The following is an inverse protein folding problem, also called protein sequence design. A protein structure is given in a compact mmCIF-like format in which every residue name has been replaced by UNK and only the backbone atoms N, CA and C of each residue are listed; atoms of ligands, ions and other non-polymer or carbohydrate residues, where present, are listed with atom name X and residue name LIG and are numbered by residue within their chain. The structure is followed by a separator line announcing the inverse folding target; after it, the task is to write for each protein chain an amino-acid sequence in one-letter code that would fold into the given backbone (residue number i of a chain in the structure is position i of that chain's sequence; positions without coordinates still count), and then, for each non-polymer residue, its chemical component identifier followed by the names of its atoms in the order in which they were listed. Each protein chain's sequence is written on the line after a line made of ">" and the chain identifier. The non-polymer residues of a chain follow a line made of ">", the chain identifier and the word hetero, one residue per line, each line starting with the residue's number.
data_IF_352603698877
#
_entry.id   IF_352603698877
#
_cell.length_a   1.000
_cell.length_b   1.000
_cell.length_c   1.000
_cell.angle_alpha   90.00
_cell.angle_beta   90.00
_cell.angle_gamma   90.00
#
_symmetry.space_group_name_H-M   'P 1'
#
loop_
_entity.id
_entity.type
_entity.pdbx_description
1 polymer ?
#
# COMPACT_ATOMS: atom_id res chain seq x y z
N UNK A 1 37.12 -6.93 -24.32
CA UNK A 1 36.11 -7.90 -23.68
C UNK A 1 35.25 -8.16 -22.63
N UNK A 2 35.38 -8.00 -21.62
CA UNK A 2 35.61 -8.41 -19.93
C UNK A 2 34.51 -7.12 -19.72
N UNK A 3 34.83 -6.06 -20.25
CA UNK A 3 33.38 -5.04 -19.81
C UNK A 3 32.10 -5.19 -20.56
N UNK A 4 32.32 -5.67 -21.79
CA UNK A 4 31.16 -6.21 -22.50
C UNK A 4 29.88 -6.94 -21.72
N UNK A 5 30.81 -8.22 -20.81
CA UNK A 5 29.94 -9.08 -20.72
C UNK A 5 29.76 -8.48 -19.16
N UNK A 6 30.37 -7.50 -19.12
CA UNK A 6 29.78 -7.18 -17.26
C UNK A 6 28.39 -6.54 -17.62
N UNK A 7 28.73 -5.48 -18.46
CA UNK A 7 27.42 -4.47 -19.10
C UNK A 7 25.87 -5.60 -19.47
N UNK A 8 26.22 -6.46 -20.33
CA UNK A 8 25.37 -7.41 -20.59
C UNK A 8 24.14 -8.48 -19.32
N UNK A 9 25.62 -8.56 -18.92
CA UNK A 9 24.70 -9.07 -17.18
C UNK A 9 23.92 -8.32 -16.56
N UNK A 10 24.63 -7.40 -16.38
CA UNK A 10 24.25 -5.88 -15.37
C UNK A 10 22.57 -5.50 -16.11
N UNK A 11 22.66 -5.64 -17.23
CA UNK A 11 21.56 -4.94 -18.01
C UNK A 11 20.48 -6.22 -18.11
N UNK A 12 20.50 -7.86 -18.18
CA UNK A 12 20.14 -8.95 -17.71
C UNK A 12 19.35 -8.46 -16.34
N UNK A 13 20.44 -8.27 -15.67
CA UNK A 13 19.81 -8.45 -14.61
C UNK A 13 18.61 -7.22 -14.24
N UNK A 14 18.84 -5.92 -14.56
CA UNK A 14 17.99 -4.99 -14.15
C UNK A 14 16.86 -5.68 -14.82
N UNK A 15 16.66 -6.27 -16.61
CA UNK A 15 15.82 -6.47 -17.09
C UNK A 15 14.63 -7.51 -16.09
N UNK A 16 15.34 -8.49 -15.53
CA UNK A 16 15.05 -9.49 -14.52
C UNK A 16 14.19 -9.15 -13.81
N UNK A 17 14.91 -8.08 -13.43
CA UNK A 17 14.63 -7.33 -11.53
C UNK A 17 13.20 -7.33 -12.09
N UNK A 18 12.91 -5.93 -13.35
CA UNK A 18 11.73 -5.34 -13.93
C UNK A 18 10.76 -6.15 -14.56
N UNK A 19 11.11 -7.19 -14.64
CA UNK A 19 10.14 -8.72 -15.45
C UNK A 19 9.52 -9.19 -14.35
N UNK A 20 10.40 -9.17 -12.81
CA UNK A 20 9.90 -9.57 -11.90
C UNK A 20 8.88 -9.19 -11.24
N UNK A 21 9.16 -8.01 -11.04
CA UNK A 21 8.31 -6.84 -10.78
C UNK A 21 6.49 -6.45 -11.47
N UNK A 22 7.04 -6.59 -12.78
CA UNK A 22 5.64 -6.31 -13.75
C UNK A 22 4.72 -7.56 -13.40
N UNK A 23 5.44 -9.05 -13.83
CA UNK A 23 4.90 -10.29 -13.71
C UNK A 23 4.18 -10.41 -12.52
N UNK A 24 4.14 -10.32 -11.12
CA UNK A 24 3.91 -9.94 -10.33
C UNK A 24 2.88 -8.92 -9.94
N UNK A 25 2.85 -7.85 -10.61
CA UNK A 25 1.68 -6.73 -10.65
C UNK A 25 0.80 -7.60 -11.70
N UNK A 26 0.47 -8.40 -12.61
CA UNK A 26 0.07 -8.94 -13.70
C UNK A 26 -1.19 -10.23 -12.98
N UNK A 27 0.17 -10.71 -12.30
CA UNK A 27 -0.08 -11.81 -11.50
C UNK A 27 -1.47 -11.72 -10.45
N UNK A 28 -1.11 -10.79 -9.10
CA UNK A 28 -1.99 -10.35 -8.25
C UNK A 28 -3.31 -9.46 -9.27
N UNK A 29 -3.40 -8.77 -10.19
CA UNK A 29 -4.61 -8.04 -11.13
C UNK A 29 -4.86 -8.90 -11.97
N UNK A 30 -4.23 -9.63 -12.82
CA UNK A 30 -4.76 -10.90 -13.54
C UNK A 30 -5.74 -11.74 -13.18
N UNK A 31 -5.82 -11.95 -11.70
CA UNK A 31 -6.44 -13.26 -10.80
C UNK A 31 -7.89 -12.36 -10.26
N UNK A 32 -7.32 -11.22 -9.93
CA UNK A 32 -8.37 -10.93 -9.49
C UNK A 32 -9.79 -9.52 -9.98
N UNK A 33 -9.00 -9.68 -11.81
CA UNK A 33 -10.24 -9.46 -12.74
C UNK A 33 -10.98 -7.68 -12.70
N UNK A 34 -10.26 -7.34 -11.56
CA UNK A 34 -10.67 -5.95 -10.60
C UNK A 34 -9.40 -5.33 -9.87
N UNK A 35 -9.27 -4.44 -10.82
CA UNK A 35 -7.82 -3.56 -9.64
C UNK A 35 -8.37 -3.10 -8.56
N UNK A 36 -8.21 -3.95 -7.10
CA UNK A 36 -9.06 -3.71 -5.76
C UNK A 36 -8.14 -2.44 -5.50
N UNK A 37 -7.81 -1.11 -6.06
CA UNK A 37 -7.23 0.13 -5.43
C UNK A 37 -7.50 0.38 -3.83
N UNK A 38 -8.53 -0.53 -3.39
CA UNK A 38 -9.36 -0.63 -1.71
C UNK A 38 -8.08 -0.77 -0.75
N UNK A 39 -7.33 -1.55 -1.66
CA UNK A 39 -6.26 -2.19 -0.87
C UNK A 39 -5.20 -1.54 -0.81
N UNK A 40 -4.61 -0.53 -1.39
CA UNK A 40 -3.52 0.45 -1.87
C UNK A 40 -3.98 1.73 -1.14
N UNK A 41 -5.10 2.55 -1.56
CA UNK A 41 -5.82 2.96 -0.71
C UNK A 41 -5.79 3.40 0.93
N UNK A 42 -6.32 1.75 1.43
CA UNK A 42 -6.60 1.71 3.02
C UNK A 42 -4.90 1.29 3.27
N UNK A 43 -4.03 0.94 2.59
CA UNK A 43 -2.89 1.17 3.14
C UNK A 43 -2.18 2.18 3.47
N UNK A 44 -2.33 2.92 2.22
CA UNK A 44 -1.64 4.43 2.60
C UNK A 44 -2.19 5.58 3.23
N UNK A 45 -3.60 5.00 3.58
CA UNK A 45 -4.88 5.98 4.86
C UNK A 45 -4.20 5.48 5.84
N UNK A 46 -3.42 4.24 6.43
CA UNK A 46 -2.94 3.78 7.75
C UNK A 46 -1.77 4.41 7.39
N UNK A 47 -0.76 4.55 6.52
CA UNK A 47 0.54 4.90 6.83
C UNK A 47 0.19 6.59 7.12
N UNK A 48 -0.51 7.15 6.58
CA UNK A 48 -0.63 8.54 6.46
C UNK A 48 -0.74 8.65 8.08
N UNK A 49 -2.27 8.27 8.31
CA UNK A 49 -2.54 8.79 9.66
C UNK A 49 -1.53 7.96 10.70
N UNK A 50 -0.72 6.97 10.79
CA UNK A 50 0.72 6.71 11.36
C UNK A 50 1.75 8.08 11.60
N UNK A 51 1.89 8.10 10.25
CA UNK A 51 3.13 9.59 10.00
C UNK A 51 2.26 10.71 10.73
N UNK A 52 0.93 11.46 10.38
CA UNK A 52 0.55 12.25 11.07
C UNK A 52 0.47 12.52 12.55
N UNK A 53 0.08 11.40 13.25
CA UNK A 53 0.01 11.15 14.41
C UNK A 53 1.41 10.95 15.11
N UNK A 54 2.40 10.03 14.61
CA UNK A 54 3.87 10.28 15.05
C UNK A 54 4.58 11.38 15.39
N UNK A 55 4.25 12.28 14.07
CA UNK A 55 4.83 13.38 13.72
C UNK A 55 4.58 14.70 15.17
N UNK A 56 2.73 14.67 14.98
CA UNK A 56 2.66 15.24 16.25
C UNK A 56 2.70 15.21 17.21
N UNK A 57 2.80 13.79 17.77
CA UNK A 57 3.31 13.21 18.95
C UNK A 57 4.76 13.64 19.55
N UNK A 58 5.71 13.45 18.30
CA UNK A 58 7.46 13.89 18.85
C UNK A 58 7.16 15.62 18.42
N UNK A 59 6.56 16.03 17.62
CA UNK A 59 6.70 17.89 17.91
C UNK A 59 5.85 18.61 19.54
N UNK A 60 5.13 17.57 20.21
CA UNK A 60 4.56 17.67 21.69
C UNK A 60 5.68 17.25 22.64
N UNK A 61 7.17 17.14 22.47
CA UNK A 61 8.47 16.41 23.07
C UNK A 61 8.62 15.43 23.64
N UNK A 62 7.85 14.40 22.69
CA UNK A 62 7.63 12.68 23.69
C UNK A 62 8.95 12.48 22.93
N UNK A 63 9.81 11.91 24.17
CA UNK A 63 10.98 10.94 24.30
C UNK A 63 11.40 10.06 23.09
N UNK A 64 12.13 9.69 22.33
CA UNK A 64 12.40 8.94 21.41
C UNK A 64 12.12 7.30 21.71
N UNK A 65 12.45 7.21 22.83
CA UNK A 65 11.94 6.17 23.54
C UNK A 65 10.61 5.47 23.43
N UNK A 66 9.89 6.37 23.61
CA UNK A 66 8.41 6.42 23.13
C UNK A 66 7.85 6.30 21.93
N UNK A 67 8.34 6.39 21.39
CA UNK A 67 8.08 6.13 19.86
C UNK A 67 7.02 4.80 19.25
N UNK A 68 7.55 3.44 19.88
CA UNK A 68 6.80 2.59 19.78
C UNK A 68 5.67 2.73 20.32
N UNK A 69 5.46 3.16 21.71
CA UNK A 69 4.04 3.38 22.21
C UNK A 69 3.36 4.33 21.28
N UNK A 70 3.72 5.68 21.08
CA UNK A 70 3.40 6.32 20.21
C UNK A 70 2.60 5.52 18.72
N UNK A 71 3.25 4.59 18.07
CA UNK A 71 3.48 4.38 16.96
C UNK A 71 1.71 3.35 17.04
N UNK A 72 2.03 2.57 17.90
CA UNK A 72 1.12 1.62 18.80
C UNK A 72 -0.33 2.25 18.94
N UNK A 73 -0.23 3.54 19.38
CA UNK A 73 -1.43 4.19 19.57
C UNK A 73 -1.50 4.49 17.90
N UNK A 74 -1.33 5.21 17.11
CA UNK A 74 -1.56 5.85 16.30
C UNK A 74 -2.47 4.96 15.26
N UNK A 75 -1.42 3.29 15.63
CA UNK A 75 -2.22 2.17 14.92
C UNK A 75 -3.58 1.69 15.20
N UNK A 76 -3.33 1.87 16.71
CA UNK A 76 -4.82 1.76 17.39
C UNK A 76 -5.79 2.66 16.93
N UNK A 77 -5.41 4.24 16.94
CA UNK A 77 -6.25 4.87 15.89
C UNK A 77 -6.67 4.85 14.44
N UNK A 78 -5.66 4.58 13.79
CA UNK A 78 -5.98 4.05 12.29
C UNK A 78 -7.30 2.93 12.24
N UNK A 79 -6.53 1.68 13.27
CA UNK A 79 -7.84 1.22 13.55
C UNK A 79 -9.14 1.42 13.55
N UNK A 80 -9.10 2.32 14.53
CA UNK A 80 -10.41 2.87 15.06
C UNK A 80 -10.99 3.62 13.47
N UNK A 81 -10.46 4.21 12.65
CA UNK A 81 -10.78 4.93 11.60
C UNK A 81 -11.09 3.89 10.74
N UNK A 82 -10.22 2.66 10.39
CA UNK A 82 -10.32 1.45 9.30
C UNK A 82 -11.79 0.45 9.87
N UNK A 83 -12.19 0.50 11.06
CA UNK A 83 -13.20 -0.05 11.23
C UNK A 83 -14.31 0.47 10.73
N UNK A 84 -15.38 1.84 10.75
CA UNK A 84 -16.00 2.42 9.66
C UNK A 84 -15.95 2.63 8.73
N UNK A 85 -14.84 2.37 8.03
CA UNK A 85 -14.30 2.47 6.79
C UNK A 85 -14.83 1.32 5.87
N UNK A 86 -14.42 -0.23 6.46
CA UNK A 86 -14.61 -1.36 6.40
C UNK A 86 -15.88 -1.66 6.08
N UNK A 87 -16.90 -0.60 7.26
CA UNK A 87 -18.79 -1.34 7.47
C UNK A 87 -19.04 -0.35 5.81
N UNK A 88 -18.37 0.79 5.98
CA UNK A 88 -19.17 1.85 4.74
C UNK A 88 -18.43 0.83 3.19
N UNK A 89 -17.35 0.14 2.94
CA UNK A 89 -17.30 -0.58 1.69
C UNK A 89 -17.84 -2.10 1.69
N UNK A 90 -17.94 -2.78 2.76
CA UNK A 90 -18.70 -3.83 2.95
C UNK A 90 -20.66 -3.72 2.29
N UNK A 91 -20.74 -2.33 2.35
CA UNK A 91 -21.97 -1.95 2.13
C UNK A 91 -22.06 -1.58 0.99
N UNK A 92 -20.83 -1.38 0.04
CA UNK A 92 -20.98 -1.12 -1.39
C UNK A 92 -20.98 -2.06 -2.44
N UNK A 93 -20.34 -3.38 -1.25
CA UNK A 93 -20.04 -4.94 -1.99
C UNK A 93 -21.67 -5.46 -2.43
N UNK A 94 -22.45 -5.28 -1.70
CA UNK A 94 -23.93 -5.97 -2.13
C UNK A 94 -24.06 -5.35 -2.69
N UNK A 95 -24.01 -4.44 -3.97
CA UNK A 95 -24.01 -4.24 -5.81
C UNK A 95 -23.91 -4.46 -6.80
N UNK A 96 -23.73 -5.02 -7.85
CA UNK A 96 -23.43 -5.98 -8.85
C UNK A 96 -22.21 -4.99 -9.66
N UNK A 97 -21.52 -6.25 -10.14
CA UNK A 97 -20.38 -5.70 -10.34
C UNK A 97 -19.93 -4.85 -11.52
N UNK A 98 -21.13 -4.24 -12.55
CA UNK A 98 -20.74 -3.59 -12.97
C UNK A 98 -20.83 -1.74 -12.80
N UNK A 99 -21.13 -1.96 -11.75
CA UNK A 99 -20.91 -0.39 -11.17
C UNK A 99 -19.74 0.45 -11.28
N UNK A 100 -18.57 -0.49 -10.70
CA UNK A 100 -17.02 -0.68 -10.30
C UNK A 100 -16.57 -0.06 -11.45
N UNK A 101 -16.89 -0.50 -12.98
CA UNK A 101 -15.87 -0.53 -14.22
C UNK A 101 -16.35 1.39 -14.37
N UNK A 102 -17.68 1.91 -14.42
CA UNK A 102 -18.16 3.08 -14.72
C UNK A 102 -17.38 4.21 -13.74
N UNK A 103 -16.86 3.83 -12.40
CA UNK A 103 -15.97 4.98 -11.29
C UNK A 103 -15.01 4.87 -11.56
N UNK A 104 -14.12 4.08 -11.81
CA UNK A 104 -12.53 4.02 -11.90
C UNK A 104 -12.07 3.93 -13.38
N UNK A 105 -12.44 4.76 -14.10
CA UNK A 105 -12.34 5.18 -15.47
C UNK A 105 -11.57 6.63 -14.89
#
# INVERSE_FOLDING_TARGET
>A
MASLIGILMAGVFHAAALFLLTSGLQLVFGVQRVVNLACGSLYALGAYVGISFTTWALAQGLPIPMFPLALLAAGLLAGLIGLPLERLISTIYKRPESFQLLLTS
#
